data_IF_125138584686
#
_entry.id   IF_125138584686
#
_cell.length_a   1.000
_cell.length_b   1.000
_cell.length_c   1.000
_cell.angle_alpha   90.00
_cell.angle_beta   90.00
_cell.angle_gamma   90.00
#
_symmetry.space_group_name_H-M   'P 1'
#
loop_
_entity.id
_entity.type
_entity.pdbx_description
1 polymer ?
#
# COMPACT_ATOMS: atom_id res chain seq x y z
N UNK A 1 39.84 22.57 9.88
CA UNK A 1 39.39 21.73 9.29
C UNK A 1 39.45 21.42 8.20
N UNK A 2 39.70 20.76 7.84
CA UNK A 2 39.90 19.88 6.78
C UNK A 2 39.09 19.84 5.39
N UNK A 3 38.97 20.39 4.49
CA UNK A 3 37.97 20.76 2.83
C UNK A 3 37.89 18.96 2.51
N UNK A 4 38.81 18.03 3.30
CA UNK A 4 38.67 16.69 2.58
C UNK A 4 37.17 16.01 3.18
N UNK A 5 37.53 16.25 5.16
CA UNK A 5 36.27 15.75 5.84
C UNK A 5 34.66 16.26 5.18
N UNK A 6 34.87 17.22 4.91
CA UNK A 6 33.13 18.06 4.62
C UNK A 6 33.08 17.37 2.61
N UNK A 7 33.85 16.86 2.70
CA UNK A 7 33.27 16.44 1.12
C UNK A 7 33.10 14.90 1.46
N UNK A 8 33.54 14.03 2.13
CA UNK A 8 33.49 12.90 2.52
C UNK A 8 31.86 12.77 3.34
N UNK A 9 31.04 13.59 4.18
CA UNK A 9 30.03 14.01 4.99
C UNK A 9 29.17 13.94 3.69
N UNK A 10 29.49 14.82 2.79
CA UNK A 10 28.32 15.11 1.59
C UNK A 10 28.10 13.87 0.99
N UNK A 11 28.50 13.13 0.58
CA UNK A 11 28.50 11.26 -0.18
C UNK A 11 27.79 10.68 0.78
N UNK A 12 27.50 10.64 1.77
CA UNK A 12 26.93 10.04 2.93
C UNK A 12 25.17 10.34 3.01
N UNK A 13 24.69 11.01 2.70
CA UNK A 13 23.34 11.60 3.09
C UNK A 13 22.86 11.06 1.67
N UNK A 14 23.04 10.86 0.47
CA UNK A 14 21.48 10.24 -0.99
C UNK A 14 20.96 9.25 0.25
N UNK A 15 21.34 7.92 0.74
CA UNK A 15 20.57 6.73 0.86
C UNK A 15 19.86 6.25 1.57
N UNK A 16 19.27 7.45 2.33
CA UNK A 16 18.18 7.38 3.36
C UNK A 16 16.63 7.95 3.25
N UNK A 17 16.77 7.50 1.65
CA UNK A 17 15.18 7.60 0.99
C UNK A 17 14.64 5.41 1.18
N UNK A 18 14.27 5.32 2.08
CA UNK A 18 13.97 4.13 2.79
C UNK A 18 12.50 4.40 2.65
N UNK A 19 11.81 3.38 2.34
CA UNK A 19 10.28 3.30 2.09
C UNK A 19 9.64 3.40 3.22
N UNK A 20 9.29 4.83 3.81
CA UNK A 20 8.35 4.66 5.42
C UNK A 20 7.60 3.85 4.96
N UNK A 21 6.93 2.98 5.84
CA UNK A 21 5.95 2.77 5.75
C UNK A 21 4.83 3.31 6.32
N UNK A 22 3.51 3.11 5.55
CA UNK A 22 2.40 3.96 5.78
C UNK A 22 1.87 3.57 7.48
N UNK A 23 0.95 4.22 8.20
CA UNK A 23 0.54 4.41 9.52
C UNK A 23 0.03 2.72 9.30
N UNK A 24 -1.33 2.63 8.65
CA UNK A 24 -1.77 1.31 8.53
C UNK A 24 -1.19 0.27 8.53
N UNK A 25 -0.16 0.68 7.95
CA UNK A 25 0.99 -1.12 7.52
C UNK A 25 1.49 -1.44 8.96
N UNK A 26 2.02 0.02 9.93
CA UNK A 26 2.52 -0.11 11.16
C UNK A 26 1.78 -0.69 12.39
N UNK A 27 0.44 -0.48 11.92
CA UNK A 27 -0.20 -0.77 13.04
C UNK A 27 -0.56 -2.38 13.02
N UNK A 28 -0.59 -2.99 11.55
CA UNK A 28 -1.11 -4.29 10.88
C UNK A 28 0.11 -4.95 11.50
N UNK A 29 1.57 -4.25 10.85
CA UNK A 29 2.49 -5.22 11.34
C UNK A 29 2.55 -5.99 12.54
N UNK A 30 2.48 -4.42 13.71
CA UNK A 30 2.56 -4.74 14.94
C UNK A 30 1.46 -5.78 15.24
N UNK A 31 0.56 -5.58 15.25
CA UNK A 31 -0.90 -7.19 15.49
C UNK A 31 -0.26 -8.75 14.89
N UNK A 32 0.07 -8.31 13.68
CA UNK A 32 0.47 -9.69 13.39
C UNK A 32 1.64 -10.09 13.76
N UNK A 33 3.13 -9.48 13.95
CA UNK A 33 4.53 -9.89 13.88
C UNK A 33 4.32 -10.92 15.35
N UNK A 34 4.39 -11.85 15.42
CA UNK A 34 5.22 -13.32 16.44
C UNK A 34 3.61 -13.94 16.22
N UNK A 35 2.49 -13.72 15.52
CA UNK A 35 1.52 -14.71 15.65
C UNK A 35 1.69 -15.59 14.73
N UNK A 36 1.17 -16.93 15.45
CA UNK A 36 1.11 -18.34 14.20
C UNK A 36 0.35 -17.68 13.06
N UNK A 37 0.84 -18.20 11.66
CA UNK A 37 0.70 -18.20 10.11
C UNK A 37 -0.91 -18.72 10.16
N UNK A 38 -1.19 -19.71 11.14
CA UNK A 38 -3.05 -20.10 10.69
C UNK A 38 -3.83 -19.10 11.03
N UNK A 39 -3.40 -18.04 12.27
CA UNK A 39 -4.18 -16.92 12.57
C UNK A 39 -4.27 -16.14 11.00
N UNK A 40 -3.04 -15.85 10.41
CA UNK A 40 -3.99 -15.02 9.62
C UNK A 40 -4.51 -15.88 8.35
N UNK A 41 -4.31 -16.84 8.06
CA UNK A 41 -4.84 -17.76 7.01
C UNK A 41 -7.00 -17.91 7.57
N UNK A 42 -6.68 -17.45 8.44
CA UNK A 42 -8.14 -17.83 9.30
C UNK A 42 -8.95 -16.39 9.28
N UNK A 43 -8.15 -15.56 9.31
CA UNK A 43 -8.65 -14.07 8.86
C UNK A 43 -8.90 -13.58 7.27
N UNK A 44 -7.63 -13.72 6.89
CA UNK A 44 -7.19 -13.27 5.29
C UNK A 44 -7.99 -14.32 4.78
N UNK A 45 -8.54 -15.45 4.75
CA UNK A 45 -8.56 -16.86 4.24
C UNK A 45 -7.42 -17.41 3.53
N UNK A 46 -7.54 -18.18 2.57
CA UNK A 46 -6.42 -19.25 1.91
C UNK A 46 -5.50 -17.91 1.68
N UNK A 47 -4.17 -18.12 1.32
CA UNK A 47 -3.34 -16.94 0.22
C UNK A 47 -3.54 -17.34 -0.82
N UNK A 48 -3.61 -16.94 -2.03
CA UNK A 48 -3.79 -16.37 -3.38
C UNK A 48 -1.96 -16.48 -3.88
N UNK A 49 -0.85 -16.81 -3.47
CA UNK A 49 0.23 -17.12 -3.43
C UNK A 49 1.13 -17.36 -2.50
N UNK A 50 2.03 -18.63 -2.09
CA UNK A 50 2.92 -18.93 -1.45
C UNK A 50 4.23 -19.42 -2.14
N UNK A 51 5.24 -18.46 -1.72
CA UNK A 51 6.47 -18.81 -2.26
C UNK A 51 7.54 -18.83 -1.53
N UNK A 52 8.61 -20.14 -1.30
CA UNK A 52 9.72 -19.90 -0.29
C UNK A 52 10.90 -19.00 -0.42
N UNK A 53 11.46 -18.46 1.17
CA UNK A 53 11.86 -17.56 1.00
C UNK A 53 13.36 -18.10 0.58
N UNK A 54 14.71 -17.58 -0.26
CA UNK A 54 15.72 -17.48 -0.97
C UNK A 54 16.43 -18.06 0.15
N UNK A 55 17.63 -18.81 0.24
CA UNK A 55 18.14 -19.71 1.44
C UNK A 55 17.40 -20.04 2.45
N UNK A 56 15.77 -20.45 2.39
CA UNK A 56 15.09 -21.84 3.35
C UNK A 56 14.93 -20.99 4.35
N UNK A 57 14.73 -19.83 4.78
CA UNK A 57 14.58 -18.74 5.47
C UNK A 57 13.12 -18.76 6.18
N UNK A 58 12.35 -19.56 5.57
CA UNK A 58 10.59 -19.86 5.74
C UNK A 58 9.74 -19.33 4.27
N UNK A 59 8.30 -18.87 4.23
CA UNK A 59 7.67 -18.86 3.08
C UNK A 59 7.42 -17.40 3.26
N UNK A 60 7.03 -16.62 1.94
CA UNK A 60 5.96 -15.26 1.74
C UNK A 60 4.68 -16.09 1.59
N UNK A 61 3.50 -15.57 2.55
CA UNK A 61 2.08 -15.51 1.60
C UNK A 61 1.41 -14.41 1.59
N UNK A 62 1.39 -14.38 0.36
CA UNK A 62 0.27 -13.25 -0.36
C UNK A 62 -0.84 -13.69 -0.22
N UNK A 63 -1.45 -12.30 -0.14
CA UNK A 63 -3.45 -12.00 0.18
C UNK A 63 -3.92 -11.12 -1.33
N UNK A 64 -4.81 -11.02 -2.11
CA UNK A 64 -5.37 -9.62 -2.93
C UNK A 64 -6.80 -9.25 -2.63
N UNK A 65 -6.59 -7.98 -2.38
CA UNK A 65 -8.23 -7.39 -2.12
C UNK A 65 -8.25 -6.41 -3.68
N UNK A 66 -9.16 -6.27 -4.35
CA UNK A 66 -9.61 -5.16 -5.11
C UNK A 66 -10.44 -4.28 -4.45
N UNK A 67 -9.68 -2.89 -4.76
CA UNK A 67 -9.66 -2.02 -3.66
C UNK A 67 -10.18 -0.80 -4.76
N UNK A 68 -10.65 -1.46 -6.05
CA UNK A 68 -11.57 -0.33 -7.11
C UNK A 68 -13.03 0.42 -6.90
N UNK A 69 -12.90 1.81 -7.02
CA UNK A 69 -13.30 2.42 -6.28
C UNK A 69 -14.53 3.52 -7.31
N UNK A 70 -15.64 4.14 -7.39
CA UNK A 70 -16.74 4.79 -8.17
C UNK A 70 -16.81 6.31 -7.43
N UNK A 71 -16.16 7.34 -8.17
CA UNK A 71 -16.42 8.47 -7.79
C UNK A 71 -17.24 9.40 -8.93
N UNK A 72 -18.36 10.31 -8.71
CA UNK A 72 -18.41 10.89 -9.79
C UNK A 72 -17.64 12.28 -9.52
N UNK A 73 -17.46 12.61 -11.16
CA UNK A 73 -16.39 13.48 -11.25
C UNK A 73 -17.00 14.28 -12.20
N UNK A 74 -16.49 15.54 -12.58
CA UNK A 74 -16.60 16.51 -13.51
C UNK A 74 -16.11 15.81 -15.02
N UNK A 75 -17.01 15.32 -16.08
CA UNK A 75 -16.03 14.51 -17.10
C UNK A 75 -16.27 15.53 -18.24
N UNK A 76 -16.58 16.89 -18.34
CA UNK A 76 -16.79 17.90 -19.38
C UNK A 76 -17.80 19.10 -18.82
N UNK A 77 -17.46 20.63 -19.32
CA UNK A 77 -18.20 21.70 -19.29
C UNK A 77 -18.24 22.32 -20.52
N UNK A 78 -19.43 22.83 -20.42
CA UNK A 78 -20.27 24.06 -21.38
C UNK A 78 -19.94 25.44 -21.00
N UNK A 79 -19.63 26.44 -21.63
CA UNK A 79 -20.07 27.67 -21.13
C UNK A 79 -20.88 28.19 -21.58
N UNK A 80 -21.65 28.89 -21.76
CA UNK A 80 -22.69 30.06 -22.60
C UNK A 80 -23.39 30.94 -22.34
N UNK A 81 -23.26 31.82 -23.23
CA UNK A 81 -23.79 33.29 -22.95
C UNK A 81 -25.02 33.60 -23.02
N UNK A 82 -25.63 34.14 -21.88
CA UNK A 82 -27.04 34.26 -21.43
C UNK A 82 -27.56 35.80 -21.41
N UNK A 83 -27.92 36.26 -22.46
CA UNK A 83 -27.29 37.61 -22.40
C UNK A 83 -25.87 38.32 -22.06
N UNK A 84 -26.17 39.29 -20.84
CA UNK A 84 -24.86 39.58 -20.68
C UNK A 84 -24.31 38.77 -19.53
N UNK A 85 -24.66 37.78 -19.18
CA UNK A 85 -24.36 36.51 -18.31
C UNK A 85 -23.25 35.25 -18.58
N UNK A 86 -22.49 34.83 -18.25
CA UNK A 86 -21.59 33.57 -18.74
C UNK A 86 -22.76 32.69 -17.72
N UNK A 87 -22.97 31.33 -18.32
CA UNK A 87 -23.33 30.58 -17.66
C UNK A 87 -22.60 29.09 -18.27
N UNK A 88 -22.19 28.35 -17.32
CA UNK A 88 -21.14 27.50 -17.07
C UNK A 88 -22.17 26.04 -16.67
N UNK A 89 -22.00 25.34 -17.70
CA UNK A 89 -22.40 24.15 -16.71
C UNK A 89 -21.62 23.15 -16.76
N UNK A 90 -21.09 21.93 -15.98
CA UNK A 90 -20.38 21.06 -15.71
C UNK A 90 -20.86 19.84 -15.72
N UNK A 91 -20.61 18.67 -16.00
CA UNK A 91 -21.44 17.47 -17.06
C UNK A 91 -20.45 16.45 -15.77
N UNK A 92 -21.31 15.88 -15.57
CA UNK A 92 -20.69 14.60 -13.76
C UNK A 92 -21.51 13.57 -14.84
N UNK A 93 -20.45 12.28 -14.70
CA UNK A 93 -20.44 11.41 -14.56
C UNK A 93 -19.48 10.06 -13.21
N UNK A 94 -20.10 8.82 -13.00
CA UNK A 94 -19.45 8.08 -12.57
C UNK A 94 -18.18 7.58 -13.18
N UNK A 95 -16.60 7.86 -12.42
CA UNK A 95 -15.46 7.40 -12.98
C UNK A 95 -14.80 6.48 -12.60
N UNK A 96 -14.87 5.38 -12.91
CA UNK A 96 -13.80 4.46 -12.19
C UNK A 96 -12.30 4.21 -11.95
N UNK A 97 -12.33 4.20 -10.59
CA UNK A 97 -10.58 4.56 -10.38
C UNK A 97 -10.38 3.08 -9.83
N UNK A 98 -9.20 2.47 -10.54
CA UNK A 98 -9.20 0.93 -9.95
C UNK A 98 -7.69 0.93 -9.32
N UNK A 99 -7.87 0.28 -8.45
CA UNK A 99 -6.82 -0.26 -7.31
C UNK A 99 -6.97 -1.36 -6.75
N UNK A 100 -6.06 -1.84 -6.32
CA UNK A 100 -5.61 -3.12 -5.51
C UNK A 100 -4.56 -3.11 -4.23
N UNK A 101 -5.01 -3.27 -3.59
CA UNK A 101 -3.89 -4.17 -2.12
C UNK A 101 -3.59 -5.47 -2.19
N UNK A 102 -2.63 -5.83 -2.38
CA UNK A 102 -1.43 -6.97 -1.99
C UNK A 102 -0.85 -6.83 -0.51
N UNK A 103 -1.31 -7.61 -0.02
CA UNK A 103 -0.86 -7.86 1.61
C UNK A 103 0.16 -9.28 1.66
N UNK A 104 1.23 -8.80 2.03
CA UNK A 104 2.29 -9.87 2.44
C UNK A 104 2.92 -9.96 3.59
N UNK A 105 3.31 -11.56 3.62
CA UNK A 105 3.72 -11.46 5.31
C UNK A 105 4.01 -12.90 5.09
N UNK A 106 5.91 -12.38 5.64
CA UNK A 106 6.80 -13.44 6.01
C UNK A 106 6.70 -14.48 7.16
N UNK A 107 6.50 -15.57 6.67
CA UNK A 107 6.53 -16.70 7.66
C UNK A 107 7.91 -17.51 8.11
N UNK A 108 8.09 -17.56 9.32
CA UNK A 108 9.13 -18.52 9.78
C UNK A 108 9.10 -19.75 9.42
N UNK A 109 10.40 -20.60 9.81
CA UNK A 109 10.38 -22.21 10.15
C UNK A 109 9.45 -22.15 11.34
N UNK A 110 9.22 -21.58 12.43
CA UNK A 110 8.38 -21.68 13.53
C UNK A 110 6.69 -21.63 13.25
N UNK A 111 6.37 -21.18 11.99
CA UNK A 111 5.49 -20.77 11.68
C UNK A 111 5.06 -19.45 12.20
N UNK A 112 5.64 -18.98 12.60
CA UNK A 112 5.44 -17.40 13.09
C UNK A 112 5.94 -16.26 11.86
N UNK A 113 4.84 -15.55 11.99
CA UNK A 113 5.23 -14.11 11.23
C UNK A 113 5.55 -13.60 12.00
N UNK A 114 7.29 -13.31 10.83
CA UNK A 114 8.15 -12.26 11.19
C UNK A 114 8.15 -11.11 10.52
N UNK A 115 7.41 -10.93 9.02
CA UNK A 115 6.78 -9.91 8.72
C UNK A 115 5.95 -9.14 8.00
N UNK A 116 5.64 -8.10 7.75
CA UNK A 116 4.13 -7.98 7.33
C UNK A 116 4.25 -6.62 6.44
N UNK A 117 3.93 -6.89 5.39
CA UNK A 117 4.16 -5.30 4.32
C UNK A 117 2.87 -5.30 3.54
N UNK A 118 2.28 -4.40 2.92
CA UNK A 118 1.19 -4.10 2.02
C UNK A 118 1.69 -3.50 0.86
N UNK A 119 1.13 -3.30 -0.44
CA UNK A 119 1.53 -2.66 -1.69
C UNK A 119 0.34 -2.58 -2.44
N UNK A 120 0.25 -1.17 -2.97
CA UNK A 120 -0.63 -0.59 -3.66
C UNK A 120 -2.08 0.00 -2.75
N UNK A 121 -3.18 0.15 -3.24
CA UNK A 121 -4.02 0.62 -2.36
C UNK A 121 -4.89 0.38 -1.48
N UNK A 122 -4.67 0.03 -0.23
CA UNK A 122 -4.94 -0.45 0.73
C UNK A 122 -6.24 -0.14 1.77
N UNK A 123 -6.11 1.10 1.66
CA UNK A 123 -7.50 2.18 2.21
C UNK A 123 -8.67 1.34 2.28
N UNK A 124 -9.45 1.03 3.31
CA UNK A 124 -10.80 0.73 3.68
C UNK A 124 -10.50 -1.19 3.88
N UNK A 125 -9.15 -1.40 3.68
CA UNK A 125 -9.00 -3.08 3.81
C UNK A 125 -8.87 -3.46 5.42
N UNK A 126 -9.11 -4.58 5.35
CA UNK A 126 -9.54 -4.80 6.95
C UNK A 126 -8.19 -5.67 7.18
N UNK A 127 -6.83 -5.07 7.66
CA UNK A 127 -5.62 -5.76 8.32
C UNK A 127 -5.18 -6.10 9.15
N UNK A 128 -6.10 -6.25 10.38
CA UNK A 128 -6.16 -6.51 11.39
C UNK A 128 -7.19 -7.12 12.37
N UNK A 129 -7.20 -7.99 13.09
CA UNK A 129 -8.10 -8.50 13.74
C UNK A 129 -8.81 -7.94 14.50
#
# INVERSE_FOLDING_TARGET
>A
MNTRALLLLSLLLPNLAGCIPTLPELLASREWQGRDAKQAIDFFGPPLRMEPLPGGGGVQLGWYRDTTYVRQEVVGSSAQMQGNVMVQTNYWDDVSHPGGCTILMTVDKARHISDFSLKGRCNGVNLAP
#
